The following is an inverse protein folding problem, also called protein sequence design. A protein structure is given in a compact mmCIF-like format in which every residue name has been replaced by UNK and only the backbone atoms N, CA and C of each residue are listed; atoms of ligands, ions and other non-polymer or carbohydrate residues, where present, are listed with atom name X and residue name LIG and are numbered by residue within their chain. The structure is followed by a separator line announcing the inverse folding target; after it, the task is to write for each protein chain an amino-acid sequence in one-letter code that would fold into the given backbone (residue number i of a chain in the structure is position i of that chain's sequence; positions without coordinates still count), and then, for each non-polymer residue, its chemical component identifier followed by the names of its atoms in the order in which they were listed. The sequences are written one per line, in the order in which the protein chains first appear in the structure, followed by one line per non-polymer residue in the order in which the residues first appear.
data_IF_270689685768
#
_entry.id   IF_270689685768
#
_cell.length_a   1.000
_cell.length_b   1.000
_cell.length_c   1.000
_cell.angle_alpha   90.00
_cell.angle_beta   90.00
_cell.angle_gamma   90.00
#
_symmetry.space_group_name_H-M   'P 1'
#
loop_
_entity.id
_entity.type
_entity.pdbx_description
1 polymer ?
#
# COMPACT_ATOMS: atom_id res chain seq x y z
N UNK A 1 8.42 1.52 -5.29
CA UNK A 1 7.19 2.40 -5.00
C UNK A 1 7.34 1.74 -3.32
N UNK A 2 6.71 2.39 -2.69
CA UNK A 2 6.55 2.56 -1.00
C UNK A 2 4.54 2.87 -1.42
N UNK A 3 3.61 1.75 -1.32
CA UNK A 3 2.44 1.58 -1.34
C UNK A 3 1.43 1.74 0.02
N UNK A 4 0.59 2.87 -0.04
CA UNK A 4 0.20 3.15 1.30
C UNK A 4 -1.70 2.98 0.65
N UNK A 5 -2.50 3.06 2.28
CA UNK A 5 -3.30 3.64 2.28
C UNK A 5 -3.50 4.48 3.40
N UNK A 6 -4.15 5.44 3.36
CA UNK A 6 -4.10 6.16 4.26
C UNK A 6 -5.43 7.30 4.19
N UNK A 7 -5.61 8.19 5.22
CA UNK A 7 -6.77 8.70 5.34
C UNK A 7 -6.21 10.47 5.66
N UNK A 8 -6.78 11.16 4.77
CA UNK A 8 -6.61 12.62 5.02
C UNK A 8 -8.23 13.33 4.26
N UNK A 9 -8.28 14.48 5.33
CA UNK A 9 -9.84 15.47 5.04
C UNK A 9 -10.57 14.30 4.87
N UNK A 10 -11.26 13.35 6.21
CA UNK A 10 -11.79 12.31 6.16
C UNK A 10 -12.02 11.14 4.89
N UNK A 11 -11.34 11.17 4.09
CA UNK A 11 -11.11 10.20 3.14
C UNK A 11 -10.46 9.37 2.84
N UNK A 12 -10.50 8.39 2.75
CA UNK A 12 -9.64 6.97 2.80
C UNK A 12 -9.12 6.70 1.20
N UNK A 13 -8.05 6.93 1.08
CA UNK A 13 -7.87 6.36 -0.17
C UNK A 13 -6.27 5.83 -0.20
N UNK A 14 -6.02 6.14 -1.98
CA UNK A 14 -4.69 4.81 -1.97
C UNK A 14 -3.71 6.37 -2.29
N UNK A 15 -2.07 5.51 -2.19
CA UNK A 15 -1.04 6.54 -2.67
C UNK A 15 0.06 5.98 -2.89
N UNK A 16 1.45 6.71 -2.80
CA UNK A 16 2.71 6.22 -2.48
C UNK A 16 3.29 7.04 -1.86
N UNK A 17 4.36 6.77 -0.78
CA UNK A 17 5.44 7.37 0.20
C UNK A 17 6.43 7.50 -0.64
N UNK A 18 6.92 9.00 -1.00
CA UNK A 18 8.23 9.21 -1.81
C UNK A 18 8.78 10.21 -0.76
N UNK A 19 10.05 9.94 -0.25
CA UNK A 19 10.70 10.88 0.81
C UNK A 19 9.55 11.01 2.49
N UNK A 20 9.71 12.45 2.30
CA UNK A 20 8.45 12.92 3.69
C UNK A 20 7.11 12.71 3.11
N UNK A 21 6.78 12.29 1.92
CA UNK A 21 5.79 13.21 1.67
C UNK A 21 4.88 11.74 0.94
N UNK A 22 3.63 12.06 0.72
CA UNK A 22 2.35 11.49 0.21
C UNK A 22 2.10 12.04 -1.01
N UNK A 23 1.87 10.84 -2.31
CA UNK A 23 1.49 11.05 -3.90
C UNK A 23 0.34 11.08 -3.40
N UNK A 24 -1.16 11.65 -3.53
CA UNK A 24 -2.07 11.27 -3.08
C UNK A 24 -2.48 11.09 -4.74
N UNK A 25 -3.47 9.73 -4.95
CA UNK A 25 -3.93 8.93 -6.17
C UNK A 25 -5.55 9.70 -6.20
N UNK A 26 -5.63 10.40 -5.40
CA UNK A 26 -7.18 11.04 -5.35
C UNK A 26 -7.72 11.46 -6.66
N UNK A 27 -8.62 11.25 -7.75
CA UNK A 27 -9.22 11.74 -8.78
C UNK A 27 -8.01 11.33 -10.30
N UNK A 28 -6.65 10.52 -10.05
CA UNK A 28 -5.93 10.34 -10.91
C UNK A 28 -6.25 9.47 -11.79
N UNK A 29 -6.87 9.24 -12.77
CA UNK A 29 -7.14 8.57 -13.96
C UNK A 29 -6.69 7.15 -13.65
N UNK A 30 -6.99 6.10 -13.56
CA UNK A 30 -6.20 4.99 -13.92
C UNK A 30 -5.54 4.16 -12.35
N UNK A 31 -6.13 5.26 -11.10
CA UNK A 31 -5.53 5.00 -9.74
C UNK A 31 -6.85 4.80 -8.73
N UNK A 32 -7.51 3.82 -8.63
CA UNK A 32 -8.83 2.97 -7.79
C UNK A 32 -8.73 3.97 -6.79
N UNK A 33 -9.58 4.15 -5.63
CA UNK A 33 -9.10 4.93 -4.46
C UNK A 33 -8.97 3.72 -3.55
N UNK A 34 -9.63 2.32 -3.77
CA UNK A 34 -8.92 1.39 -2.59
C UNK A 34 -8.06 0.60 -2.62
N UNK A 35 -7.39 0.34 -1.98
CA UNK A 35 -5.74 -0.73 -2.50
C UNK A 35 -6.76 -2.25 -2.58
N UNK A 36 -7.48 -2.86 -2.54
CA UNK A 36 -8.18 -4.01 -3.46
C UNK A 36 -8.09 -3.60 -4.76
N UNK A 37 -9.16 -2.46 -5.24
CA UNK A 37 -8.94 -2.21 -6.57
C UNK A 37 -7.94 -2.07 -7.18
N UNK A 38 -7.01 -0.91 -6.60
CA UNK A 38 -5.65 -1.04 -7.39
C UNK A 38 -4.78 -1.78 -7.31
N UNK A 39 -4.66 -2.76 -6.40
CA UNK A 39 -4.19 -4.53 -7.00
C UNK A 39 -4.82 -5.39 -7.42
N UNK A 40 -6.33 -5.15 -7.95
CA UNK A 40 -6.71 -5.97 -8.72
C UNK A 40 -6.52 -5.23 -10.61
N UNK A 41 -6.13 -3.87 -10.44
CA UNK A 41 -6.01 -3.32 -11.68
C UNK A 41 -4.57 -3.43 -12.14
N UNK A 42 -3.82 -3.59 -11.45
CA UNK A 42 -2.54 -4.01 -11.32
C UNK A 42 -1.31 -3.62 -12.08
N UNK A 43 -1.20 -3.64 -13.59
CA UNK A 43 0.07 -2.70 -14.06
C UNK A 43 -0.67 -1.18 -14.57
N UNK A 44 -1.70 -1.14 -14.63
CA UNK A 44 -2.25 -0.20 -15.50
C UNK A 44 -2.29 0.78 -14.42
N UNK A 45 -2.72 0.60 -12.80
CA UNK A 45 -2.40 1.20 -11.90
C UNK A 45 -1.38 1.56 -11.63
N UNK A 46 -0.39 0.60 -11.70
CA UNK A 46 0.75 1.08 -10.47
C UNK A 46 1.93 1.94 -11.73
N UNK A 47 1.54 2.12 -13.36
CA UNK A 47 2.59 2.54 -14.26
C UNK A 47 1.50 4.13 -13.64
N UNK A 48 0.01 4.42 -13.77
CA UNK A 48 -0.05 5.56 -13.46
C UNK A 48 0.27 6.18 -12.32
N UNK A 49 0.46 5.94 -11.14
CA UNK A 49 1.06 6.21 -9.89
C UNK A 49 2.34 6.16 -9.96
N UNK A 50 2.88 5.48 -10.67
CA UNK A 50 4.51 5.97 -11.35
C UNK A 50 4.41 6.98 -12.10
N UNK A 51 3.66 7.60 -12.71
CA UNK A 51 3.78 8.81 -13.55
C UNK A 51 3.32 10.17 -12.81
N UNK A 52 2.78 9.79 -11.87
CA UNK A 52 2.07 10.52 -10.91
C UNK A 52 3.04 11.16 -9.78
N UNK A 53 3.96 9.95 -9.72
CA UNK A 53 5.30 10.13 -8.86
C UNK A 53 6.42 11.35 -9.65
N UNK A 54 6.22 10.57 -11.02
CA UNK A 54 7.59 11.34 -11.85
C UNK A 54 6.44 12.29 -11.97
N UNK A 55 5.56 13.27 -11.83
CA UNK A 55 5.25 14.38 -11.81
C UNK A 55 5.71 15.57 -11.30
N UNK A 56 5.93 15.06 -9.85
CA UNK A 56 5.93 15.70 -8.91
C UNK A 56 4.77 16.55 -8.46
N UNK A 57 3.64 16.03 -9.05
CA UNK A 57 2.26 16.78 -8.01
C UNK A 57 1.33 15.60 -7.32
N UNK A 58 0.36 16.66 -6.66
CA UNK A 58 -0.14 15.81 -5.75
C UNK A 58 0.32 15.37 -4.17
N UNK A 59 0.64 15.99 -3.50
CA UNK A 59 2.31 16.20 -2.16
C UNK A 59 1.89 16.71 -1.59
N UNK A 60 0.86 15.56 -0.73
CA UNK A 60 1.06 16.02 1.00
C UNK A 60 2.36 15.58 2.22
N UNK A 61 2.68 16.61 3.05
CA UNK A 61 3.53 15.85 3.99
C UNK A 61 2.71 14.75 4.45
N UNK A 62 4.04 13.60 5.16
CA UNK A 62 3.49 12.50 5.53
C UNK A 62 3.06 12.64 6.92
N UNK A 63 3.22 13.69 7.90
CA UNK A 63 3.06 14.11 8.85
C UNK A 63 1.69 14.40 9.01
N UNK A 64 0.88 15.35 7.88
CA UNK A 64 -0.47 15.48 7.70
C UNK A 64 -1.50 14.61 7.40
N UNK A 65 -1.20 13.33 7.07
CA UNK A 65 -1.72 11.99 6.59
C UNK A 65 -2.29 10.99 7.88
N UNK A 66 -3.17 10.41 8.16
CA UNK A 66 -3.23 9.53 9.10
C UNK A 66 -2.87 8.30 8.06
N UNK A 67 -1.78 7.04 8.45
CA UNK A 67 -1.74 6.19 7.63
C UNK A 67 -2.64 4.85 8.57
N UNK A 68 -3.49 4.05 7.26
CA UNK A 68 -3.94 3.33 8.02
C UNK A 68 -3.46 1.78 7.36
N UNK A 69 -4.25 0.43 7.61
CA UNK A 69 -3.37 -0.60 7.10
C UNK A 69 -3.42 -1.06 5.91
N UNK A 70 -2.32 -1.42 5.21
CA UNK A 70 -1.97 -1.18 3.69
C UNK A 70 -3.10 -1.89 2.98
N UNK A 71 -3.69 -3.16 3.36
CA UNK A 71 -4.84 -3.21 2.97
C UNK A 71 -6.36 -3.67 4.21
N UNK A 72 -7.10 -2.53 4.50
CA UNK A 72 -8.54 -2.57 5.33
C UNK A 72 -9.42 -3.62 5.34
N UNK A 73 -9.18 -4.29 4.43
CA UNK A 73 -9.89 -5.85 4.16
C UNK A 73 -9.28 -6.46 3.69
N UNK A 74 -8.36 -6.99 3.67
CA UNK A 74 -8.32 -8.06 2.49
C UNK A 74 -9.01 -9.43 2.40
N UNK A 75 -9.46 -9.78 1.22
CA UNK A 75 -10.77 -11.11 1.03
C UNK A 75 -10.15 -12.49 2.15
N UNK A 76 -8.67 -12.73 2.28
CA UNK A 76 -8.28 -13.81 3.00
C UNK A 76 -7.09 -13.19 3.65
N UNK A 77 -7.09 -13.98 4.99
CA UNK A 77 -5.77 -14.23 6.04
C UNK A 77 -4.48 -15.55 5.63
N UNK A 78 -3.79 -15.26 5.37
CA UNK A 78 -2.99 -16.64 5.05
C UNK A 78 -1.86 -16.24 6.02
N UNK A 79 -1.40 -17.37 7.44
CA UNK A 79 -0.45 -17.51 8.59
C UNK A 79 0.06 -18.27 7.96
N UNK A 80 1.74 -18.37 7.03
CA UNK A 80 2.23 -19.12 7.16
C UNK A 80 3.99 -19.50 8.13
N UNK A 81 3.74 -20.22 9.18
CA UNK A 81 4.49 -20.46 10.17
C UNK A 81 5.64 -21.64 9.66
N UNK A 82 6.77 -21.61 10.73
CA UNK A 82 7.58 -22.60 9.81
C UNK A 82 8.29 -22.39 8.82
N UNK A 83 8.44 -21.44 8.23
CA UNK A 83 8.81 -21.10 6.66
C UNK A 83 10.48 -19.95 6.42
N UNK A 84 11.10 -20.49 7.77
CA UNK A 84 12.49 -20.04 8.38
C UNK A 84 13.04 -21.69 8.32
N UNK A 85 14.15 -21.90 8.28
CA UNK A 85 14.71 -23.21 8.63
C UNK A 85 15.58 -22.96 10.00
N UNK A 86 15.58 -22.03 10.61
CA UNK A 86 16.43 -21.27 11.94
C UNK A 86 15.05 -21.63 12.80
N UNK A 87 13.96 -21.19 12.67
CA UNK A 87 12.74 -20.78 13.01
C UNK A 87 12.04 -22.08 13.47
N UNK A 88 12.33 -22.71 12.46
CA UNK A 88 11.94 -24.71 12.74
C UNK A 88 12.62 -25.43 13.29
N UNK A 89 13.81 -24.75 13.91
CA UNK A 89 14.71 -25.75 14.58
C UNK A 89 14.53 -25.28 16.06
N UNK A 90 14.35 -23.92 15.99
CA UNK A 90 14.08 -23.66 17.21
C UNK A 90 12.81 -24.12 18.27
N UNK A 91 11.54 -24.12 17.72
CA UNK A 91 10.65 -24.52 17.67
C UNK A 91 10.32 -26.21 18.35
N UNK A 92 11.46 -27.19 18.35
CA UNK A 92 11.86 -28.85 18.61
C UNK A 92 10.70 -29.06 18.07
N UNK A 93 9.61 -28.55 17.12
CA UNK A 93 9.02 -29.42 16.21
C UNK A 93 9.33 -30.64 14.93
N UNK A 94 9.15 -32.13 15.52
CA UNK A 94 9.44 -32.60 14.02
C UNK A 94 8.29 -32.86 13.40
N UNK A 95 8.52 -33.13 12.05
CA UNK A 95 7.36 -33.48 10.86
C UNK A 95 6.90 -34.83 11.07
#
# INVERSE_FOLDING_TARGET
MKLITFKHNDISRVGAVVDNEVVDGLGVKNIPQTMLQFLAAGSDALDALQVLINSQQARIPLDEVKLLVPVPRPGKFLGIGLNYADHIAETTLVW
#
